data_IF_595656408465
#
_entry.id   IF_595656408465
#
_cell.length_a   1.000
_cell.length_b   1.000
_cell.length_c   1.000
_cell.angle_alpha   90.00
_cell.angle_beta   90.00
_cell.angle_gamma   90.00
#
_symmetry.space_group_name_H-M   'P 1'
#
loop_
_entity.id
_entity.type
_entity.pdbx_description
1 polymer ?
#
# COMPACT_ATOMS: atom_id res chain seq x y z
N UNK A 1 -10.64 7.20 15.51
CA UNK A 1 -10.61 8.17 13.96
C UNK A 1 -12.02 9.23 14.21
N UNK A 2 -11.75 10.04 13.45
CA UNK A 2 -12.91 10.86 13.05
C UNK A 2 -13.66 10.33 11.71
N UNK A 3 -15.21 10.69 12.31
CA UNK A 3 -16.00 10.17 11.13
C UNK A 3 -15.46 10.16 9.51
N UNK A 4 -14.96 11.08 9.19
CA UNK A 4 -14.14 11.73 7.95
C UNK A 4 -13.20 10.47 7.33
N UNK A 5 -12.74 9.94 8.24
CA UNK A 5 -11.33 9.43 8.24
C UNK A 5 -11.86 8.08 8.03
N UNK A 6 -13.39 7.72 8.41
CA UNK A 6 -13.97 6.27 8.03
C UNK A 6 -14.25 6.17 7.09
N UNK A 7 -14.87 7.38 6.42
CA UNK A 7 -15.37 7.22 5.14
C UNK A 7 -14.39 7.39 3.67
N UNK A 8 -13.25 8.26 4.39
CA UNK A 8 -11.94 7.99 3.34
C UNK A 8 -11.94 6.72 3.09
N UNK A 9 -11.70 5.73 4.27
CA UNK A 9 -11.30 4.21 4.45
C UNK A 9 -11.76 4.14 3.22
N UNK A 10 -13.14 3.93 3.69
CA UNK A 10 -14.74 2.64 3.02
C UNK A 10 -14.61 3.16 1.67
N UNK A 11 -14.71 4.67 1.12
CA UNK A 11 -14.04 4.74 0.15
C UNK A 11 -12.87 4.68 -1.14
N UNK A 12 -11.70 4.54 -0.45
CA UNK A 12 -10.89 3.92 -0.65
C UNK A 12 -11.10 1.93 -1.32
N UNK A 13 -11.56 1.35 0.37
CA UNK A 13 -11.69 0.37 -0.16
C UNK A 13 -12.77 -0.48 -1.45
N UNK A 14 -13.80 0.78 -1.63
CA UNK A 14 -14.68 0.53 -3.01
C UNK A 14 -13.79 0.61 -4.14
N UNK A 15 -13.39 1.47 -4.18
CA UNK A 15 -12.04 1.81 -5.41
C UNK A 15 -11.29 0.96 -6.02
N UNK A 16 -11.02 0.30 -4.41
CA UNK A 16 -9.64 -0.34 -4.96
C UNK A 16 -10.56 -2.20 -5.44
N UNK A 17 -11.88 -2.51 -4.04
CA UNK A 17 -12.64 -3.50 -5.10
C UNK A 17 -13.23 -3.14 -6.51
N UNK A 18 -13.34 -2.39 -7.05
CA UNK A 18 -13.59 -1.46 -8.26
C UNK A 18 -12.53 -2.26 -9.29
N UNK A 19 -11.02 -1.80 -8.97
CA UNK A 19 -10.24 -2.47 -9.83
C UNK A 19 -9.99 -3.86 -9.71
N UNK A 20 -10.76 -4.76 -9.09
CA UNK A 20 -10.70 -5.82 -8.85
C UNK A 20 -11.63 -6.68 -10.41
N UNK A 21 -12.93 -5.94 -9.89
CA UNK A 21 -13.94 -6.76 -10.37
C UNK A 21 -14.58 -6.00 -11.92
N UNK A 22 -13.40 -4.76 -12.39
CA UNK A 22 -13.74 -4.58 -13.99
C UNK A 22 -12.73 -5.49 -14.72
N UNK A 23 -13.13 -5.75 -16.35
CA UNK A 23 -12.16 -6.94 -17.08
C UNK A 23 -10.22 -5.81 -17.22
N UNK A 24 -9.67 -6.77 -17.55
CA UNK A 24 -8.77 -6.30 -17.43
C UNK A 24 -7.63 -6.57 -16.29
N UNK A 25 -6.04 -6.40 -16.22
CA UNK A 25 -5.40 -6.30 -15.72
C UNK A 25 -4.74 -4.89 -15.11
N UNK A 26 -4.15 -5.16 -13.40
CA UNK A 26 -4.60 -3.92 -12.98
C UNK A 26 -2.46 -4.36 -12.42
N UNK A 27 -1.84 -2.86 -12.53
CA UNK A 27 -0.34 -3.46 -11.67
C UNK A 27 -0.35 -3.10 -10.69
N UNK A 28 0.07 -3.49 -9.25
CA UNK A 28 0.16 -2.67 -8.06
C UNK A 28 1.53 -2.92 -7.14
N UNK A 29 2.27 -1.92 -7.60
CA UNK A 29 3.70 -2.05 -7.61
C UNK A 29 3.72 -1.51 -5.52
N UNK A 30 4.92 -2.14 -4.91
CA UNK A 30 4.97 -2.52 -3.45
C UNK A 30 6.17 -1.72 -3.32
N UNK A 31 5.71 -0.37 -2.69
CA UNK A 31 6.90 0.93 -2.26
C UNK A 31 6.82 0.20 -0.33
N UNK A 32 8.37 0.38 -0.38
CA UNK A 32 8.45 0.46 1.31
C UNK A 32 9.18 1.27 2.20
N UNK A 33 8.70 2.84 1.43
CA UNK A 33 8.92 3.91 2.53
C UNK A 33 7.43 5.09 1.76
N UNK A 34 7.63 6.37 2.03
CA UNK A 34 6.80 7.18 2.00
C UNK A 34 7.44 8.07 0.61
N UNK A 35 8.94 7.81 0.30
CA UNK A 35 9.18 8.08 -1.45
C UNK A 35 9.05 7.72 -2.40
N UNK A 36 8.89 6.13 -2.61
CA UNK A 36 8.44 5.07 -3.25
C UNK A 36 7.43 5.33 -3.68
N UNK A 37 6.09 5.52 -2.25
CA UNK A 37 4.86 5.78 -2.50
C UNK A 37 4.30 6.68 -3.29
N UNK A 38 4.78 8.02 -3.00
CA UNK A 38 4.57 8.81 -3.25
C UNK A 38 4.92 8.84 -4.89
N UNK A 39 6.23 8.84 -5.56
CA UNK A 39 6.55 7.98 -6.45
C UNK A 39 5.92 7.46 -7.57
N UNK A 40 5.46 6.51 -6.94
CA UNK A 40 4.93 5.22 -7.44
C UNK A 40 3.18 6.12 -8.09
N UNK A 41 2.17 6.81 -7.15
CA UNK A 41 1.47 7.53 -7.07
C UNK A 41 1.51 8.36 -8.20
N UNK A 42 2.28 8.99 -8.06
CA UNK A 42 2.79 9.83 -9.69
C UNK A 42 2.87 9.61 -10.64
N UNK A 43 3.25 8.15 -10.84
CA UNK A 43 3.43 7.32 -12.41
C UNK A 43 2.10 6.81 -12.58
N UNK A 44 1.27 6.87 -11.69
CA UNK A 44 0.06 6.70 -12.20
C UNK A 44 -0.90 5.10 -11.73
N UNK A 45 -0.21 4.79 -11.14
CA UNK A 45 -0.76 3.70 -10.46
C UNK A 45 -1.66 3.66 -9.78
N UNK A 46 -2.78 2.76 -9.93
CA UNK A 46 -3.71 3.11 -9.24
C UNK A 46 -4.25 2.45 -7.63
N UNK A 47 -3.18 1.69 -7.67
CA UNK A 47 -3.38 1.33 -6.01
C UNK A 47 -1.60 0.73 -5.75
N UNK A 48 -1.28 0.84 -4.11
CA UNK A 48 0.38 0.64 -3.34
C UNK A 48 -0.37 -0.61 -2.42
N UNK A 49 0.45 -1.54 -2.91
CA UNK A 49 0.58 -2.59 -1.32
C UNK A 49 1.59 -2.60 -0.96
N UNK A 50 2.09 -2.96 0.47
CA UNK A 50 3.34 -2.86 1.54
C UNK A 50 3.77 -4.11 1.06
N UNK A 51 5.32 -4.40 1.32
CA UNK A 51 6.27 -5.35 1.10
C UNK A 51 7.08 -5.64 2.37
N UNK A 52 6.77 -7.02 3.01
CA UNK A 52 7.59 -6.91 4.19
C UNK A 52 9.11 -7.08 4.29
N UNK A 53 9.81 -7.47 3.37
CA UNK A 53 11.20 -8.07 2.74
C UNK A 53 11.65 -6.35 2.79
N UNK A 54 11.02 -5.66 1.47
CA UNK A 54 11.46 -4.81 0.99
C UNK A 54 11.53 -3.38 2.50
N UNK A 55 10.79 -3.49 3.33
CA UNK A 55 10.64 -2.64 4.92
C UNK A 55 11.71 -3.21 5.61
N UNK A 56 12.01 -4.82 5.76
CA UNK A 56 12.58 -5.16 6.31
C UNK A 56 14.44 -4.98 6.51
N UNK A 57 14.38 -4.79 4.66
CA UNK A 57 15.84 -4.31 4.36
C UNK A 57 15.97 -3.20 4.53
N UNK A 58 14.89 -1.98 4.06
CA UNK A 58 15.15 -1.05 4.33
C UNK A 58 15.87 -0.53 5.72
N UNK A 59 15.73 -0.78 6.78
CA UNK A 59 15.80 -1.25 8.35
C UNK A 59 17.07 -1.85 8.56
N UNK A 60 17.65 -2.84 7.74
CA UNK A 60 19.20 -3.58 7.73
C UNK A 60 18.59 -5.16 8.17
N UNK A 61 17.73 -5.05 8.54
CA UNK A 61 16.79 -6.72 8.96
C UNK A 61 16.58 -7.85 7.74
N UNK A 62 16.93 -9.24 7.90
CA UNK A 62 15.83 -10.08 7.15
C UNK A 62 14.22 -9.71 7.15
N UNK A 63 14.15 -10.26 6.20
CA UNK A 63 12.08 -10.89 5.86
C UNK A 63 11.26 -11.37 6.89
N UNK A 64 10.54 -11.23 7.57
CA UNK A 64 9.99 -11.69 8.43
C UNK A 64 10.68 -11.01 10.20
N UNK A 65 11.64 -10.55 9.76
CA UNK A 65 12.37 -9.88 11.35
C UNK A 65 11.31 -8.98 11.89
N UNK A 66 10.52 -8.26 11.20
CA UNK A 66 10.25 -6.67 12.22
C UNK A 66 8.51 -7.62 12.91
N UNK A 67 8.19 -6.52 13.83
CA UNK A 67 7.55 -6.91 14.90
C UNK A 67 5.51 -6.25 14.14
N UNK A 68 4.78 -6.38 14.56
CA UNK A 68 3.25 -6.41 13.77
C UNK A 68 3.43 -4.50 14.62
N UNK A 69 3.80 -3.68 15.34
CA UNK A 69 4.09 -2.48 15.53
C UNK A 69 5.06 -2.13 14.85
N UNK A 70 5.89 -2.28 14.45
CA UNK A 70 7.17 -1.83 13.42
C UNK A 70 6.02 -1.59 11.85
N UNK A 71 5.13 -2.39 11.53
CA UNK A 71 4.37 -2.42 10.45
C UNK A 71 2.94 -1.84 10.51
N UNK A 72 2.20 -1.27 11.60
CA UNK A 72 0.97 -0.70 11.45
C UNK A 72 1.29 0.90 11.37
#
# INVERSE_FOLDING_TARGET
MDAHALQEQARKAQAFKALHERPGIFVIPNPWDAGSAKMLASLGYQALATTSAGYAFSQGKADGALSLDDTL
#
